data_IF_357516902549
#
_entry.id   IF_357516902549
#
_cell.length_a   1.000
_cell.length_b   1.000
_cell.length_c   1.000
_cell.angle_alpha   90.00
_cell.angle_beta   90.00
_cell.angle_gamma   90.00
#
_symmetry.space_group_name_H-M   'P 1'
#
loop_
_entity.id
_entity.type
_entity.pdbx_description
1 polymer ?
#
# COMPACT_ATOMS: atom_id res chain seq x y z
N UNK A 1 8.06 20.31 -52.06
CA UNK A 1 8.21 19.10 -51.28
C UNK A 1 8.91 19.56 -49.70
N UNK A 2 8.16 20.11 -49.09
CA UNK A 2 8.47 20.54 -47.68
C UNK A 2 7.37 20.48 -47.10
N UNK A 3 6.12 20.10 -47.55
CA UNK A 3 4.60 20.29 -46.64
C UNK A 3 4.09 18.95 -46.03
N UNK A 4 5.45 17.67 -45.68
CA UNK A 4 4.74 16.57 -44.89
C UNK A 4 5.34 15.99 -43.90
N UNK A 5 6.35 16.70 -43.44
CA UNK A 5 7.26 16.07 -42.28
C UNK A 5 6.88 16.67 -40.74
N UNK A 6 5.86 17.26 -41.03
CA UNK A 6 5.36 17.95 -39.31
C UNK A 6 3.98 16.92 -38.83
N UNK A 7 3.61 16.17 -39.52
CA UNK A 7 2.47 15.43 -38.58
C UNK A 7 2.98 13.91 -37.89
N UNK A 8 3.72 14.04 -37.50
CA UNK A 8 4.16 12.77 -36.84
C UNK A 8 4.75 12.58 -35.39
N UNK A 9 4.78 13.61 -35.15
CA UNK A 9 5.62 13.89 -33.87
C UNK A 9 3.84 14.19 -32.91
N UNK A 10 3.05 14.02 -32.61
CA UNK A 10 2.02 14.22 -31.52
C UNK A 10 1.32 13.18 -31.07
N UNK A 11 1.75 11.66 -30.75
CA UNK A 11 1.09 10.89 -30.47
C UNK A 11 1.86 10.07 -29.32
N UNK A 12 1.88 10.72 -28.23
CA UNK A 12 2.93 9.91 -26.55
C UNK A 12 2.61 10.97 -25.85
N UNK A 13 1.76 11.64 -25.36
CA UNK A 13 1.51 11.80 -24.10
C UNK A 13 -0.04 11.93 -23.77
N UNK A 14 -0.57 10.50 -23.78
CA UNK A 14 -2.00 10.60 -22.78
C UNK A 14 -1.29 9.56 -21.91
N UNK A 15 -0.76 10.49 -20.76
CA UNK A 15 -0.20 9.55 -19.34
C UNK A 15 -1.77 10.26 -18.79
N UNK A 16 -2.76 9.02 -19.23
CA UNK A 16 -4.19 8.67 -18.52
C UNK A 16 -3.51 7.82 -17.07
N UNK A 17 -3.52 8.40 -15.82
CA UNK A 17 -3.11 7.72 -15.01
C UNK A 17 -3.76 6.40 -14.76
N UNK A 18 -3.02 5.41 -14.78
CA UNK A 18 -3.47 3.85 -15.23
C UNK A 18 -3.67 3.95 -13.73
N UNK A 19 -5.25 3.51 -13.45
CA UNK A 19 -5.94 2.71 -12.40
C UNK A 19 -5.31 1.75 -12.46
N UNK A 20 -4.71 1.64 -10.60
CA UNK A 20 -4.17 0.26 -10.56
C UNK A 20 -5.05 -1.30 -10.07
N UNK A 21 -4.56 -2.37 -10.81
CA UNK A 21 -5.86 -3.26 -10.77
C UNK A 21 -4.78 -4.53 -10.03
N UNK A 22 -6.07 -5.52 -9.88
CA UNK A 22 -5.38 -6.80 -9.16
C UNK A 22 -4.52 -6.86 -10.50
N UNK A 23 -3.69 -7.76 -10.24
CA UNK A 23 -2.99 -8.39 -11.23
C UNK A 23 -1.28 -7.39 -11.49
N UNK A 24 -1.42 -6.41 -11.08
CA UNK A 24 -0.93 -5.04 -12.13
C UNK A 24 0.29 -4.97 -10.69
N UNK A 25 1.46 -4.47 -11.35
CA UNK A 25 2.51 -4.17 -10.14
C UNK A 25 2.15 -2.93 -9.36
N UNK A 26 1.99 -2.33 -8.33
CA UNK A 26 1.66 -1.78 -7.36
C UNK A 26 2.73 -0.43 -7.84
N UNK A 27 1.57 0.84 -7.84
CA UNK A 27 2.87 1.98 -8.00
C UNK A 27 4.02 2.56 -7.04
N UNK A 28 4.70 2.79 -7.78
CA UNK A 28 6.20 3.27 -6.77
C UNK A 28 5.76 4.61 -6.22
N UNK A 29 6.26 4.69 -4.92
CA UNK A 29 6.26 6.41 -4.50
C UNK A 29 7.29 6.02 -3.15
N UNK A 30 7.69 7.40 -2.99
CA UNK A 30 8.28 8.06 -1.64
C UNK A 30 7.49 8.77 -0.98
N UNK A 31 7.69 8.38 0.49
CA UNK A 31 6.79 9.71 1.15
C UNK A 31 7.46 9.69 2.72
N UNK A 32 7.59 10.76 3.03
CA UNK A 32 8.13 11.00 4.37
C UNK A 32 6.86 10.01 5.61
N UNK A 33 7.95 9.59 6.75
CA UNK A 33 7.10 8.90 7.36
C UNK A 33 6.91 10.20 8.85
N UNK A 34 5.86 9.27 9.90
CA UNK A 34 5.58 10.35 11.28
C UNK A 34 7.14 10.15 11.90
N UNK A 35 7.99 9.29 11.87
CA UNK A 35 9.07 8.71 12.23
C UNK A 35 10.44 10.38 11.94
N UNK A 36 9.77 10.37 10.81
CA UNK A 36 11.23 10.93 10.36
C UNK A 36 12.30 11.20 9.42
N UNK A 37 12.16 9.92 8.81
CA UNK A 37 12.24 8.73 7.72
C UNK A 37 11.44 9.04 6.76
N UNK A 38 12.24 8.77 5.17
CA UNK A 38 11.90 8.26 4.06
C UNK A 38 11.31 7.17 3.72
N UNK A 39 10.11 6.52 3.48
CA UNK A 39 9.55 5.42 2.98
C UNK A 39 9.23 5.35 1.62
N UNK A 40 10.29 3.98 0.72
CA UNK A 40 9.36 3.83 -0.61
C UNK A 40 8.87 2.20 -0.28
N UNK A 41 8.05 2.33 -1.38
CA UNK A 41 7.24 0.97 -1.92
C UNK A 41 8.76 0.38 -2.45
N UNK A 42 9.66 0.59 -3.18
CA UNK A 42 10.72 -0.23 -3.62
C UNK A 42 11.72 -0.81 -2.37
N UNK A 43 11.46 -0.08 -1.23
CA UNK A 43 12.17 -0.44 0.04
C UNK A 43 11.54 -1.84 0.99
N UNK A 44 10.19 -1.88 0.41
CA UNK A 44 9.62 -2.72 0.95
C UNK A 44 9.47 -4.28 0.45
N UNK A 45 10.16 -4.41 -0.52
CA UNK A 45 10.37 -5.71 -1.71
C UNK A 45 10.51 -6.98 -0.43
N UNK A 46 10.07 -8.03 -1.10
CA UNK A 46 10.16 -9.12 -0.10
C UNK A 46 9.03 -9.41 0.95
N UNK A 47 8.28 -8.71 1.21
CA UNK A 47 7.43 -8.39 2.18
C UNK A 47 6.07 -8.54 1.34
N UNK A 48 5.37 -9.12 2.42
CA UNK A 48 3.88 -9.03 1.62
C UNK A 48 3.24 -7.17 2.84
N UNK A 49 2.79 -6.35 1.42
CA UNK A 49 2.30 -5.17 2.06
C UNK A 49 1.00 -4.59 2.07
N UNK A 50 0.54 -4.23 2.94
CA UNK A 50 -0.27 -3.62 2.56
C UNK A 50 -0.72 -1.91 2.43
N UNK A 51 -0.47 -1.43 1.59
CA UNK A 51 -1.12 -0.19 1.53
C UNK A 51 -2.33 0.66 1.80
N UNK A 52 -2.62 1.07 2.91
CA UNK A 52 -3.94 1.84 3.47
C UNK A 52 -3.93 3.56 3.46
N UNK A 53 -4.71 3.82 2.82
CA UNK A 53 -5.29 4.88 2.31
C UNK A 53 -5.95 5.48 3.58
N UNK A 54 -5.52 7.08 4.27
CA UNK A 54 -6.71 6.94 5.19
C UNK A 54 -6.95 8.67 5.71
N UNK A 55 -7.37 9.21 6.71
CA UNK A 55 -7.11 10.48 7.23
C UNK A 55 -8.05 10.77 8.49
N UNK A 56 -7.51 11.62 9.76
CA UNK A 56 -7.34 11.82 10.90
C UNK A 56 -9.10 12.06 10.81
N UNK A 57 -9.78 13.02 9.78
CA UNK A 57 -10.90 13.05 10.11
C UNK A 57 -12.32 12.30 9.29
N UNK A 58 -11.57 10.67 9.05
CA UNK A 58 -12.19 9.66 8.25
C UNK A 58 -12.70 8.72 9.08
N UNK A 59 -14.06 8.60 10.01
CA UNK A 59 -15.02 7.91 10.87
C UNK A 59 -14.51 6.45 10.37
N UNK A 60 -14.75 5.92 9.28
CA UNK A 60 -14.41 4.43 9.10
C UNK A 60 -12.92 4.30 9.22
N UNK A 61 -12.08 5.19 9.21
CA UNK A 61 -10.45 4.87 8.95
C UNK A 61 -10.21 4.81 10.68
N UNK A 62 -11.12 5.76 11.57
CA UNK A 62 -10.71 5.45 12.84
C UNK A 62 -11.17 4.19 13.57
N UNK A 63 -12.06 3.66 12.77
CA UNK A 63 -12.44 2.05 13.34
C UNK A 63 -11.80 0.77 12.84
N UNK A 64 -11.07 1.01 11.55
CA UNK A 64 -9.68 0.30 10.85
C UNK A 64 -8.74 0.27 11.65
N UNK A 65 -8.48 1.58 11.65
CA UNK A 65 -6.50 1.68 12.05
C UNK A 65 -6.44 0.82 13.02
N UNK A 66 -7.10 0.21 14.41
CA UNK A 66 -6.60 -0.52 15.43
C UNK A 66 -6.68 -1.67 15.00
N UNK A 67 -7.56 -2.06 14.12
CA UNK A 67 -7.63 -3.64 13.69
C UNK A 67 -6.39 -3.94 12.58
N UNK A 68 -6.05 -2.62 11.69
CA UNK A 68 -4.70 -2.75 11.23
C UNK A 68 -3.49 -2.76 11.94
N UNK A 69 -3.57 -2.33 13.01
CA UNK A 69 -2.20 -1.91 13.71
C UNK A 69 -1.86 -3.61 15.00
N UNK A 70 -3.00 -4.39 15.19
CA UNK A 70 -3.44 -5.76 15.69
C UNK A 70 -2.87 -6.63 15.02
N UNK A 71 -3.44 -6.21 13.61
CA UNK A 71 -2.88 -6.81 12.39
C UNK A 71 -1.31 -6.67 12.04
N UNK A 72 -0.54 -5.77 12.18
CA UNK A 72 0.98 -5.36 11.66
C UNK A 72 1.23 -6.12 12.96
N UNK A 73 1.13 -5.97 14.29
CA UNK A 73 1.71 -6.77 15.53
C UNK A 73 1.76 -8.36 14.84
N UNK A 74 0.82 -9.24 14.90
CA UNK A 74 0.29 -10.26 14.75
C UNK A 74 1.23 -11.09 13.44
N UNK A 75 1.59 -10.02 12.35
CA UNK A 75 2.48 -10.57 11.51
C UNK A 75 3.77 -10.08 10.62
N UNK A 76 3.65 -8.92 11.58
CA UNK A 76 4.89 -8.21 11.50
C UNK A 76 6.47 -9.17 11.31
N UNK A 77 6.42 -10.30 12.12
CA UNK A 77 7.70 -10.88 12.48
C UNK A 77 7.27 -12.52 10.63
N UNK A 78 6.17 -12.41 10.19
CA UNK A 78 6.06 -13.05 9.24
C UNK A 78 6.47 -12.55 8.26
N UNK A 79 6.48 -10.95 8.21
CA UNK A 79 6.94 -10.31 7.27
C UNK A 79 5.93 -9.85 6.10
N UNK A 80 4.95 -9.25 7.47
CA UNK A 80 3.99 -8.37 7.19
C UNK A 80 4.48 -7.31 7.19
N UNK A 81 4.15 -5.81 6.30
CA UNK A 81 4.71 -4.44 6.53
C UNK A 81 3.25 -4.08 5.88
N UNK A 82 2.58 -2.60 7.15
CA UNK A 82 1.36 -1.95 6.58
C UNK A 82 2.11 -0.45 6.51
N UNK A 83 1.52 0.32 5.42
CA UNK A 83 1.77 1.17 5.17
C UNK A 83 0.73 2.29 5.40
N UNK A 84 0.44 3.19 6.60
CA UNK A 84 -0.56 3.92 6.87
C UNK A 84 -0.33 5.00 5.78
N UNK A 85 -1.20 5.21 4.87
CA UNK A 85 -0.40 6.79 3.88
C UNK A 85 -1.54 7.61 4.35
N UNK A 86 -1.66 8.58 4.64
CA UNK A 86 -2.72 9.81 5.15
C UNK A 86 -2.81 10.97 4.38
N UNK A 87 -3.75 11.13 3.90
CA UNK A 87 -3.84 12.39 3.55
C UNK A 87 -4.41 13.59 3.94
N UNK A 88 -3.98 13.55 5.62
CA UNK A 88 -4.17 15.03 5.51
C UNK A 88 -3.19 16.28 5.24
N UNK A 89 -3.79 17.21 5.13
CA UNK A 89 -3.06 18.43 4.86
C UNK A 89 -2.20 18.93 5.74
N UNK A 90 -1.88 18.36 7.17
CA UNK A 90 -0.66 18.58 8.20
C UNK A 90 -0.39 17.21 8.66
N UNK A 91 1.05 17.04 8.66
CA UNK A 91 1.54 15.98 9.03
C UNK A 91 1.55 15.73 10.56
N UNK A 92 1.67 16.82 11.37
CA UNK A 92 1.19 17.21 12.95
C UNK A 92 0.05 16.28 13.04
N UNK A 93 -1.13 16.40 12.37
CA UNK A 93 -2.32 15.26 12.71
C UNK A 93 -1.88 14.18 12.71
N UNK A 94 -1.65 13.09 11.31
CA UNK A 94 -0.99 11.86 12.02
C UNK A 94 -0.38 11.52 12.71
N UNK A 95 0.58 11.96 13.14
CA UNK A 95 1.11 11.63 14.42
C UNK A 95 0.80 11.80 15.78
N UNK A 96 0.19 13.26 15.75
CA UNK A 96 -1.03 12.96 17.00
C UNK A 96 -1.77 12.28 17.57
N UNK A 97 -2.54 12.31 16.10
CA UNK A 97 -3.57 10.97 16.19
C UNK A 97 -2.95 9.54 16.63
N UNK A 98 -2.07 9.18 15.72
CA UNK A 98 -1.72 7.87 16.05
C UNK A 98 -0.49 7.09 17.64
N UNK A 99 -0.61 8.77 17.94
CA UNK A 99 -0.05 8.84 19.61
C UNK A 99 -0.78 8.57 20.56
N UNK A 100 -2.44 9.37 19.89
CA UNK A 100 -3.44 9.59 20.98
C UNK A 100 -3.78 8.90 21.07
N UNK A 101 -4.09 7.75 20.16
CA UNK A 101 -4.95 6.42 20.32
C UNK A 101 -3.75 4.97 20.41
N UNK A 102 -2.46 5.48 20.19
CA UNK A 102 -1.70 4.34 20.80
C UNK A 102 -1.55 3.02 19.23
N UNK A 103 -1.96 3.94 18.44
CA UNK A 103 -1.85 3.19 17.45
C UNK A 103 -0.33 2.74 16.88
N UNK A 104 0.05 2.18 16.71
CA UNK A 104 1.35 1.25 16.57
C UNK A 104 1.68 0.99 14.93
N UNK A 105 1.57 1.68 13.87
CA UNK A 105 1.69 1.56 12.18
C UNK A 105 2.51 2.82 12.17
N UNK A 106 3.23 2.45 10.60
CA UNK A 106 4.22 3.39 10.06
C UNK A 106 3.01 4.14 9.43
N UNK A 107 3.14 5.14 10.01
CA UNK A 107 2.38 6.69 9.26
C UNK A 107 3.27 7.01 8.32
N UNK A 108 2.78 6.94 7.08
CA UNK A 108 3.55 8.09 5.87
C UNK A 108 2.52 9.21 5.66
N UNK A 109 3.14 10.05 5.10
CA UNK A 109 2.31 11.16 5.07
C UNK A 109 2.20 11.81 3.40
N UNK A 110 0.91 12.03 2.29
CA UNK A 110 0.84 12.52 1.04
C UNK A 110 0.42 13.20 0.89
N UNK A 111 1.29 14.69 1.12
CA UNK A 111 1.07 15.76 1.14
C UNK A 111 0.25 16.53 0.38
N UNK A 112 0.64 16.27 -1.13
CA UNK A 112 0.19 16.76 -2.61
C UNK A 112 -0.88 15.62 -3.00
N UNK A 113 -1.16 14.50 -2.15
CA UNK A 113 -2.36 13.59 -2.64
C UNK A 113 -1.84 12.84 -3.53
N UNK A 114 -0.69 12.91 -4.14
CA UNK A 114 -0.09 12.48 -6.10
C UNK A 114 -0.07 11.17 -5.83
N UNK A 115 0.35 10.52 -4.69
CA UNK A 115 0.24 9.01 -4.28
C UNK A 115 -1.18 8.43 -4.33
N UNK A 116 -2.11 9.34 -3.72
CA UNK A 116 -3.96 8.58 -3.69
C UNK A 116 -4.38 8.57 -5.02
N UNK A 117 -4.13 9.32 -5.89
CA UNK A 117 -4.40 10.06 -7.30
C UNK A 117 -3.93 9.10 -8.01
N UNK A 118 -2.71 8.48 -7.97
CA UNK A 118 -2.39 7.54 -8.61
C UNK A 118 -2.56 6.13 -8.32
N UNK A 119 -3.08 5.88 -7.05
CA UNK A 119 -3.66 4.73 -6.64
C UNK A 119 -5.14 4.74 -6.97
N UNK A 120 -5.82 5.88 -7.79
CA UNK A 120 -7.56 6.34 -7.77
C UNK A 120 -8.23 5.99 -6.62
N UNK A 121 -7.84 6.73 -5.81
CA UNK A 121 -8.61 6.43 -4.13
C UNK A 121 -9.80 7.47 -4.44
N UNK A 122 -10.79 6.90 -4.39
CA UNK A 122 -12.30 7.36 -4.79
C UNK A 122 -12.82 7.24 -3.77
N UNK A 123 -12.51 6.86 -2.44
CA UNK A 123 -12.78 6.18 -0.96
C UNK A 123 -12.25 6.42 -0.20
N UNK A 124 -12.54 6.62 1.04
CA UNK A 124 -11.79 6.12 1.99
C UNK A 124 -12.59 5.66 3.61
N UNK A 125 -11.66 4.59 4.23
CA UNK A 125 -10.18 3.81 3.81
C UNK A 125 -10.16 3.13 3.00
N UNK A 126 -8.85 3.16 2.07
CA UNK A 126 -9.16 2.14 0.56
C UNK A 126 -7.42 1.36 0.87
N UNK A 127 -7.63 -0.02 1.24
CA UNK A 127 -6.62 -0.91 0.73
C UNK A 127 -6.16 -1.36 -0.21
N UNK A 128 -4.80 -1.59 -0.45
CA UNK A 128 -4.06 -2.51 -1.14
C UNK A 128 -3.16 -3.29 -1.15
N UNK A 129 -3.62 -4.99 -1.38
CA UNK A 129 -2.51 -5.63 -0.58
C UNK A 129 -2.13 -6.08 -1.79
N UNK A 130 -0.35 -6.21 -1.48
CA UNK A 130 1.09 -6.41 -2.77
C UNK A 130 1.76 -7.47 -1.97
N UNK A 131 1.72 -8.32 -2.83
CA UNK A 131 2.56 -9.19 -2.59
C UNK A 131 4.19 -9.14 -2.53
N UNK A 132 4.73 -10.02 -2.21
CA UNK A 132 6.17 -10.19 -2.06
C UNK A 132 7.14 -9.60 -3.51
N UNK A 133 6.15 -9.88 -4.48
CA UNK A 133 6.57 -9.50 -6.00
C UNK A 133 6.63 -7.80 -6.56
N UNK A 134 5.64 -7.51 -4.90
CA UNK A 134 5.50 -6.30 -5.74
C UNK A 134 4.01 -6.08 -6.57
N UNK A 135 2.98 -6.68 -6.53
CA UNK A 135 1.75 -7.13 -7.51
C UNK A 135 0.73 -7.09 -6.75
N UNK A 136 0.02 -6.68 -7.14
CA UNK A 136 -1.44 -6.18 -6.25
C UNK A 136 -2.53 -7.79 -6.18
N UNK A 137 -2.22 -7.39 -5.12
CA UNK A 137 -3.51 -9.21 -4.87
C UNK A 137 -5.15 -8.56 -4.59
N UNK A 138 -5.39 -7.99 -3.91
CA UNK A 138 -6.88 -7.54 -3.58
C UNK A 138 -6.37 -5.79 -3.45
N UNK A 139 -7.65 -5.21 -3.41
CA UNK A 139 -8.05 -3.86 -3.24
C UNK A 139 -9.59 -3.82 -2.38
N UNK A 140 -8.94 -3.14 -1.26
CA UNK A 140 -10.61 -2.71 -0.34
C UNK A 140 -11.09 -1.59 -0.27
N UNK A 141 -12.38 -1.20 -0.31
CA UNK A 141 -12.41 0.14 -0.33
C UNK A 141 -13.84 0.29 0.53
N UNK A 142 -13.63 1.40 2.07
CA UNK A 142 -14.57 1.62 2.93
C UNK A 142 -13.61 0.45 3.93
N UNK A 143 -14.57 0.55 4.96
CA UNK A 143 -14.66 -0.53 6.30
C UNK A 143 -15.74 -0.92 6.19
N UNK A 144 -15.57 -2.50 6.86
CA UNK A 144 -16.68 -3.46 6.89
C UNK A 144 -15.88 -4.49 7.68
N UNK A 145 -16.75 -5.25 9.05
CA UNK A 145 -15.57 -5.96 9.40
C UNK A 145 -15.90 -7.44 9.03
N UNK A 146 -16.47 -7.52 8.36
CA UNK A 146 -16.99 -8.78 7.45
C UNK A 146 -15.63 -9.20 6.21
N UNK A 147 -15.39 -7.93 5.58
CA UNK A 147 -14.45 -7.79 4.78
C UNK A 147 -13.03 -7.48 5.19
N UNK A 148 -12.87 -7.27 6.04
CA UNK A 148 -11.56 -7.07 7.15
C UNK A 148 -11.32 -8.74 7.53
N UNK A 149 -12.59 -9.39 7.84
CA UNK A 149 -12.29 -10.89 8.20
C UNK A 149 -11.13 -11.40 6.62
N UNK A 150 -11.82 -10.87 5.64
CA UNK A 150 -11.17 -11.62 4.75
C UNK A 150 -10.28 -10.74 3.74
N UNK A 151 -9.93 -9.67 3.98
CA UNK A 151 -8.16 -8.87 4.39
C UNK A 151 -7.60 -10.04 5.30
N UNK A 152 -7.66 -10.51 6.72
CA UNK A 152 -6.96 -10.73 7.42
C UNK A 152 -6.26 -12.34 6.59
N UNK A 153 -7.16 -12.98 6.15
CA UNK A 153 -7.46 -14.57 5.47
C UNK A 153 -6.36 -14.68 4.41
N UNK A 154 -6.41 -13.25 3.64
CA UNK A 154 -5.82 -12.93 2.13
C UNK A 154 -4.56 -12.68 2.74
N UNK A 155 -4.30 -12.16 3.75
CA UNK A 155 -2.78 -11.65 3.66
C UNK A 155 -1.99 -12.98 4.26
N UNK A 156 -2.94 -14.08 5.69
CA UNK A 156 -2.88 -15.06 6.08
C UNK A 156 -1.55 -16.14 4.97
N UNK A 157 -2.78 -16.12 3.72
CA UNK A 157 -2.89 -16.87 2.89
C UNK A 157 -1.27 -16.52 1.75
N UNK A 158 -0.69 -15.40 1.84
CA UNK A 158 0.25 -14.25 1.19
C UNK A 158 1.46 -14.56 2.10
N UNK A 159 1.53 -14.70 3.33
CA UNK A 159 2.49 -14.78 3.98
C UNK A 159 3.06 -16.82 4.00
N UNK A 160 1.86 -17.58 4.42
CA UNK A 160 2.16 -19.13 4.03
C UNK A 160 2.68 -19.32 2.56
N UNK A 161 2.42 -18.86 1.62
CA UNK A 161 3.25 -19.24 0.13
C UNK A 161 4.53 -18.99 0.09
N UNK A 162 5.42 -18.27 0.65
CA UNK A 162 6.88 -17.88 0.95
C UNK A 162 7.35 -19.06 1.97
N UNK A 163 6.74 -19.24 2.88
CA UNK A 163 7.49 -20.86 3.67
C UNK A 163 7.86 -21.64 2.82
N UNK A 164 6.43 -22.39 2.35
CA UNK A 164 6.90 -23.28 0.99
C UNK A 164 7.99 -23.03 0.22
N UNK A 165 8.66 -21.69 -0.45
CA UNK A 165 9.35 -21.43 -1.47
C UNK A 165 10.75 -21.40 -0.87
N UNK A 166 10.77 -21.02 0.25
CA UNK A 166 12.23 -20.93 1.20
C UNK A 166 12.58 -22.51 1.18
N UNK A 167 11.58 -23.51 1.84
CA UNK A 167 11.51 -25.00 2.10
C UNK A 167 12.20 -25.79 0.62
N UNK A 168 11.82 -25.71 -0.17
CA UNK A 168 12.07 -26.24 -1.78
C UNK A 168 13.53 -25.60 -2.51
N UNK A 169 13.40 -24.48 -2.19
CA UNK A 169 15.07 -24.06 -2.36
C UNK A 169 16.50 -24.50 -1.66
N UNK A 170 16.18 -24.85 -0.25
CA UNK A 170 17.10 -25.01 0.51
C UNK A 170 17.37 -26.61 0.28
N UNK A 171 16.46 -27.27 -0.35
CA UNK A 171 16.21 -28.76 -0.50
C UNK A 171 17.37 -29.13 -1.66
N UNK A 172 17.10 -28.11 -2.67
CA UNK A 172 17.98 -28.05 -3.94
C UNK A 172 19.21 -28.13 -4.01
N UNK A 173 19.62 -27.16 -2.86
CA UNK A 173 21.08 -26.80 -2.74
C UNK A 173 21.66 -28.14 -2.16
N UNK A 174 21.33 -28.79 -1.65
CA UNK A 174 21.99 -30.68 -1.18
C UNK A 174 22.42 -31.50 -1.84
N UNK A 175 22.12 -31.70 -3.05
CA UNK A 175 22.52 -32.74 -4.10
C UNK A 175 23.69 -32.24 -5.12
#
# INVERSE_FOLDING_TARGET
MILQIVLSMALLFANGAATIKIGQKAGDFVLPATSGETISLASQRGRVVLINFWATWCGPCQEELPELARLQSKYRERGLSILAISVDNEPVNVKTFLKKYDIKLLGLWDRDKKTAEAYAVEAMPSSYLVDRNGIVRAIYRGYDPKEFKRLEAEVEALLAKSAVNATSASSKSKN
#
